data_IF_396468593536
#
_entry.id   IF_396468593536
#
_cell.length_a   1.000
_cell.length_b   1.000
_cell.length_c   1.000
_cell.angle_alpha   90.00
_cell.angle_beta   90.00
_cell.angle_gamma   90.00
#
_symmetry.space_group_name_H-M   'P 1'
#
loop_
_entity.id
_entity.type
_entity.pdbx_description
1 polymer ?
#
# COMPACT_ATOMS: atom_id res chain seq x y z
N UNK A 1 9.46 26.66 19.13
CA UNK A 1 9.78 25.02 19.49
C UNK A 1 8.44 24.34 19.35
N UNK A 2 7.89 24.17 18.18
CA UNK A 2 6.97 23.53 17.40
C UNK A 2 7.66 22.11 16.86
N UNK A 3 8.49 23.00 15.57
CA UNK A 3 8.88 21.85 14.89
C UNK A 3 9.87 20.75 15.02
N UNK A 4 10.22 20.38 16.70
CA UNK A 4 10.92 19.13 16.65
C UNK A 4 9.30 17.75 17.06
N UNK A 5 8.60 18.59 17.85
CA UNK A 5 7.41 17.69 18.43
C UNK A 5 6.59 17.52 17.07
N UNK A 6 6.39 17.94 15.75
CA UNK A 6 6.34 17.38 14.62
C UNK A 6 6.90 16.53 13.89
N UNK A 7 8.58 16.83 14.02
CA UNK A 7 9.29 15.93 13.51
C UNK A 7 9.00 14.39 14.20
N UNK A 8 9.31 14.50 15.72
CA UNK A 8 8.88 13.52 16.02
C UNK A 8 7.89 12.38 16.08
N UNK A 9 6.58 13.46 16.57
CA UNK A 9 5.13 12.59 15.93
C UNK A 9 5.36 11.76 14.15
N UNK A 10 5.65 12.60 13.67
CA UNK A 10 5.76 11.94 11.97
C UNK A 10 7.18 10.64 12.22
N UNK A 11 7.96 10.55 12.60
CA UNK A 11 9.22 9.32 12.74
C UNK A 11 8.19 8.25 14.03
N UNK A 12 7.23 8.75 14.95
CA UNK A 12 6.82 7.85 15.68
C UNK A 12 5.75 7.15 14.74
N UNK A 13 4.66 7.57 13.89
CA UNK A 13 3.89 7.52 12.89
C UNK A 13 4.73 6.18 11.98
N UNK A 14 5.65 6.83 11.36
CA UNK A 14 6.80 6.37 10.78
C UNK A 14 6.85 4.48 11.45
N UNK A 15 7.23 4.14 12.25
CA UNK A 15 7.18 3.79 13.35
C UNK A 15 5.88 3.02 13.66
N UNK A 16 5.05 3.31 13.64
CA UNK A 16 3.82 2.80 13.74
C UNK A 16 3.45 1.69 12.41
N UNK A 17 2.68 0.81 13.03
CA UNK A 17 2.37 -0.37 12.46
C UNK A 17 0.99 -0.13 10.90
N UNK A 18 0.84 0.91 11.45
CA UNK A 18 -0.46 1.41 10.47
C UNK A 18 0.43 1.84 9.07
N UNK A 19 1.37 2.62 9.63
CA UNK A 19 1.94 3.70 8.54
C UNK A 19 2.57 2.08 7.82
N UNK A 20 3.55 1.45 8.33
CA UNK A 20 3.72 0.19 7.73
C UNK A 20 3.19 -0.56 6.98
N UNK A 21 1.49 -0.28 7.38
CA UNK A 21 0.73 -1.57 6.65
C UNK A 21 0.53 -0.59 5.17
N UNK A 22 0.60 1.00 5.47
CA UNK A 22 0.15 1.54 4.23
C UNK A 22 0.82 1.59 3.08
N UNK A 23 2.08 1.69 3.61
CA UNK A 23 3.86 1.47 2.84
C UNK A 23 3.22 -0.10 1.93
N UNK A 24 3.35 -0.63 2.56
CA UNK A 24 3.30 -2.14 1.53
C UNK A 24 2.02 -2.01 0.94
N UNK A 25 0.08 -1.58 1.36
CA UNK A 25 -0.54 -1.55 0.32
C UNK A 25 -0.04 -0.98 -0.36
N UNK A 26 0.88 0.81 -0.74
CA UNK A 26 0.94 0.92 -1.63
C UNK A 26 1.59 0.37 -2.57
N UNK A 27 2.19 -0.67 -2.05
CA UNK A 27 3.89 -1.19 -2.58
C UNK A 27 3.26 -2.25 -3.57
N UNK A 28 1.96 -2.72 -3.00
CA UNK A 28 0.84 -4.26 -3.58
C UNK A 28 0.37 -3.56 -4.69
N UNK A 29 -0.08 -2.25 -4.70
CA UNK A 29 -0.81 -1.33 -5.64
C UNK A 29 0.09 -1.35 -6.95
N UNK A 30 1.58 -1.03 -7.09
CA UNK A 30 2.31 -0.61 -7.88
C UNK A 30 2.59 -1.98 -8.39
N UNK A 31 2.92 -3.35 -7.40
CA UNK A 31 3.24 -4.29 -8.06
C UNK A 31 2.19 -4.81 -9.42
N UNK A 32 0.52 -4.75 -8.88
CA UNK A 32 -0.70 -4.98 -9.64
C UNK A 32 -0.41 -4.49 -10.84
N UNK A 33 -0.10 -3.02 -11.01
CA UNK A 33 -0.03 -1.64 -11.85
C UNK A 33 0.84 -2.54 -13.01
N UNK A 34 1.95 -2.71 -12.26
CA UNK A 34 2.94 -3.28 -13.00
C UNK A 34 2.43 -4.33 -14.04
N UNK A 35 2.05 -5.44 -13.20
CA UNK A 35 1.57 -6.81 -14.11
C UNK A 35 0.40 -6.98 -15.02
N UNK A 36 -0.16 -5.73 -14.93
CA UNK A 36 -2.05 -5.43 -15.24
C UNK A 36 -1.32 -4.68 -17.09
N UNK A 37 -0.27 -4.13 -16.33
CA UNK A 37 0.52 -3.08 -17.61
C UNK A 37 1.16 -4.31 -18.61
N UNK A 38 2.06 -5.16 -18.01
CA UNK A 38 2.73 -6.25 -18.61
C UNK A 38 1.59 -6.99 -19.32
N UNK A 39 0.55 -7.55 -18.88
CA UNK A 39 0.07 -8.22 -19.21
C UNK A 39 -1.67 -7.33 -20.53
N UNK A 40 -1.18 -6.41 -20.61
CA UNK A 40 -2.39 -5.39 -21.37
C UNK A 40 -1.39 -5.00 -22.42
N UNK A 41 0.44 -5.16 -22.08
CA UNK A 41 1.29 -4.24 -23.40
C UNK A 41 0.96 -3.04 -23.30
N UNK A 42 0.36 -1.84 -22.71
CA UNK A 42 0.06 -1.03 -22.03
C UNK A 42 0.29 -0.31 -20.73
N UNK A 43 0.48 0.81 -20.32
CA UNK A 43 0.57 1.32 -19.24
C UNK A 43 -1.00 1.18 -18.88
N UNK A 44 -1.78 0.65 -18.11
CA UNK A 44 -3.25 0.81 -17.38
C UNK A 44 -3.50 2.33 -16.54
N UNK A 45 -2.33 2.78 -16.28
CA UNK A 45 -2.49 3.88 -15.34
C UNK A 45 -3.12 3.59 -13.69
N UNK A 46 -2.38 4.68 -12.78
CA UNK A 46 -2.59 4.30 -11.93
C UNK A 46 -3.65 4.22 -11.33
N UNK A 47 -4.88 5.11 -11.32
CA UNK A 47 -6.21 4.76 -10.80
C UNK A 47 -6.97 3.73 -11.15
N UNK A 48 -6.82 2.94 -12.23
CA UNK A 48 -7.14 1.85 -12.64
C UNK A 48 -6.95 1.12 -12.05
N UNK A 49 -5.31 1.10 -12.00
CA UNK A 49 -4.77 -0.44 -11.11
C UNK A 49 -4.96 -0.37 -9.67
N UNK A 50 -5.66 0.98 -9.11
CA UNK A 50 -5.77 1.15 -7.62
C UNK A 50 -7.16 0.62 -7.57
N UNK A 51 -8.37 1.45 -8.57
CA UNK A 51 -9.69 0.94 -8.15
C UNK A 51 -9.62 -0.49 -8.46
N UNK A 52 -9.18 -1.50 -9.18
CA UNK A 52 -9.15 -2.94 -9.46
C UNK A 52 -8.67 -3.19 -7.91
N UNK A 53 -7.63 -3.38 -8.17
CA UNK A 53 -6.86 -3.54 -6.77
C UNK A 53 -7.77 -3.21 -5.49
N UNK A 54 -8.30 -2.74 -5.09
CA UNK A 54 -8.97 -2.41 -4.05
C UNK A 54 -10.54 -3.14 -4.37
N UNK A 55 -10.56 -3.51 -5.36
CA UNK A 55 -12.25 -4.04 -5.23
C UNK A 55 -12.13 -5.67 -5.22
N UNK A 56 -11.02 -6.06 -5.66
CA UNK A 56 -10.46 -7.63 -6.32
C UNK A 56 -9.14 -8.24 -5.48
N UNK A 57 -7.96 -7.46 -4.77
CA UNK A 57 -6.86 -7.93 -4.32
C UNK A 57 -7.11 -7.61 -3.00
N UNK A 58 -7.11 -5.99 -2.29
CA UNK A 58 -7.46 -5.89 -1.34
C UNK A 58 -8.10 -6.69 0.13
N UNK A 59 -9.08 -7.12 -0.25
CA UNK A 59 -9.32 -7.85 1.06
C UNK A 59 -9.05 -9.16 0.87
N UNK A 60 -8.56 -10.13 0.18
CA UNK A 60 -7.50 -11.22 -0.02
C UNK A 60 -6.05 -11.12 0.68
N UNK A 61 -5.63 -9.51 0.27
CA UNK A 61 -4.65 -9.20 0.86
C UNK A 61 -3.95 -9.22 2.55
N UNK A 62 -5.00 -8.58 2.65
CA UNK A 62 -5.42 -7.94 4.08
C UNK A 62 -5.70 -9.63 5.04
N UNK A 63 -6.54 -10.31 4.52
CA UNK A 63 -6.83 -11.34 5.22
C UNK A 63 -5.62 -12.42 5.56
N UNK A 64 -4.72 -12.38 3.86
CA UNK A 64 -2.96 -13.25 4.10
C UNK A 64 -2.12 -12.95 5.08
N UNK A 65 -2.19 -11.10 5.31
CA UNK A 65 -1.49 -10.69 5.96
C UNK A 65 -1.62 -11.08 7.52
N UNK A 66 -2.77 -10.73 7.74
CA UNK A 66 -3.34 -11.50 9.23
C UNK A 66 -3.17 -12.48 9.81
N UNK A 67 -3.10 -14.15 8.66
CA UNK A 67 -2.84 -15.07 8.99
C UNK A 67 -1.64 -14.96 9.25
N UNK A 68 -0.28 -14.46 8.45
CA UNK A 68 0.79 -14.35 8.77
C UNK A 68 1.34 -14.19 9.91
N UNK A 69 0.54 -13.52 10.60
CA UNK A 69 0.94 -12.86 12.01
C UNK A 69 0.69 -13.16 13.48
N UNK A 70 0.20 -14.94 12.54
CA UNK A 70 0.15 -16.03 14.30
C UNK A 70 1.19 -16.72 13.83
#
# INVERSE_FOLDING_TARGET
MVDEKDKLTAALLEKSSLYQQYLAEREEVLRHKWLESERMGCDIGFERALMDWVLNHRTKWRKSRQAAGE
#
